data_IF_154962045949
#
_entry.id   IF_154962045949
#
_cell.length_a   1.000
_cell.length_b   1.000
_cell.length_c   1.000
_cell.angle_alpha   90.00
_cell.angle_beta   90.00
_cell.angle_gamma   90.00
#
_symmetry.space_group_name_H-M   'P 1'
#
loop_
_entity.id
_entity.type
_entity.pdbx_description
1 polymer ?
#
# COMPACT_ATOMS: atom_id res chain seq x y z
N UNK A 1 -8.74 -8.29 10.99
CA UNK A 1 -8.51 -6.88 11.62
C UNK A 1 -10.10 -6.49 11.33
N UNK A 2 -10.32 -6.04 12.77
CA UNK A 2 -11.65 -4.92 13.05
C UNK A 2 -11.74 -3.67 12.67
N UNK A 3 -12.47 -3.43 11.25
CA UNK A 3 -12.36 -2.15 10.91
C UNK A 3 -13.34 -1.14 12.22
N UNK A 4 -13.10 0.28 12.37
CA UNK A 4 -14.03 0.57 13.25
C UNK A 4 -14.12 2.09 12.29
N UNK A 5 -15.45 2.84 12.13
CA UNK A 5 -15.96 3.66 11.56
C UNK A 5 -15.17 5.31 12.17
N UNK A 6 -14.83 6.19 11.90
CA UNK A 6 -13.50 7.52 12.01
C UNK A 6 -13.48 8.18 11.20
N UNK A 7 -12.67 8.68 11.51
CA UNK A 7 -12.09 9.75 10.64
C UNK A 7 -10.99 9.42 9.59
N UNK A 8 -11.12 9.32 7.98
CA UNK A 8 -10.41 8.53 7.11
C UNK A 8 -8.52 9.12 7.03
N UNK A 9 -7.96 9.19 7.82
CA UNK A 9 -6.09 9.51 7.05
C UNK A 9 -6.13 9.78 5.88
N UNK A 10 -5.70 10.71 5.21
CA UNK A 10 -5.13 11.04 4.01
C UNK A 10 -4.81 9.99 2.79
N UNK A 11 -3.74 9.20 3.37
CA UNK A 11 -3.53 8.08 2.74
C UNK A 11 -4.55 7.26 2.48
N UNK A 12 -5.02 7.15 2.94
CA UNK A 12 -6.86 5.94 3.41
C UNK A 12 -7.44 6.92 2.22
N UNK A 13 -7.71 7.95 2.23
CA UNK A 13 -8.75 8.60 1.30
C UNK A 13 -7.68 8.40 -0.17
N UNK A 14 -6.48 8.90 0.09
CA UNK A 14 -6.00 8.38 -1.38
C UNK A 14 -6.22 7.26 -2.21
N UNK A 15 -5.95 6.08 -1.33
CA UNK A 15 -6.42 4.82 -1.50
C UNK A 15 -7.61 4.14 -2.14
N UNK A 16 -8.66 4.75 -1.41
CA UNK A 16 -9.91 4.66 -2.10
C UNK A 16 -10.15 5.17 -3.55
N UNK A 17 -9.56 6.61 -3.62
CA UNK A 17 -9.74 7.36 -4.97
C UNK A 17 -9.00 6.65 -6.09
N UNK A 18 -8.14 6.16 -5.30
CA UNK A 18 -7.50 5.40 -6.73
C UNK A 18 -7.76 4.30 -6.99
N UNK A 19 -8.12 3.37 -6.14
CA UNK A 19 -8.59 2.34 -6.61
C UNK A 19 -9.96 2.67 -7.09
N UNK A 20 -11.28 3.56 -7.06
CA UNK A 20 -12.32 4.31 -7.67
C UNK A 20 -12.02 4.05 -9.17
N UNK A 21 -10.94 4.54 -9.27
CA UNK A 21 -10.38 5.27 -10.69
C UNK A 21 -10.37 3.50 -11.24
N UNK A 22 -8.96 3.13 -10.80
CA UNK A 22 -8.12 2.06 -11.70
C UNK A 22 -9.67 0.85 -11.63
N UNK A 23 -10.25 0.62 -10.62
CA UNK A 23 -11.08 -0.68 -10.76
C UNK A 23 -12.50 0.07 -11.87
N UNK A 24 -12.63 1.16 -12.03
CA UNK A 24 -13.66 1.14 -13.48
C UNK A 24 -13.12 1.00 -14.22
N UNK A 25 -11.77 1.55 -14.50
CA UNK A 25 -11.21 1.71 -15.77
C UNK A 25 -11.31 -0.20 -16.07
N UNK A 26 -10.60 -0.73 -15.19
CA UNK A 26 -10.73 -2.34 -15.48
C UNK A 26 -12.04 -2.92 -16.31
N UNK A 27 -13.06 -2.47 -15.14
CA UNK A 27 -14.23 -2.94 -15.08
C UNK A 27 -15.05 -2.53 -16.72
N UNK A 28 -15.29 -1.44 -17.10
CA UNK A 28 -14.76 -0.78 -18.32
C UNK A 28 -14.07 -1.40 -19.63
N UNK A 29 -13.03 -2.33 -19.15
CA UNK A 29 -12.43 -2.80 -19.77
C UNK A 29 -12.85 -4.71 -20.00
N UNK A 30 -13.42 -5.05 -18.91
CA UNK A 30 -13.55 -5.99 -19.03
C UNK A 30 -12.41 -7.13 -18.35
N UNK A 31 -11.32 -6.51 -17.96
CA UNK A 31 -10.41 -6.96 -17.58
C UNK A 31 -10.83 -7.43 -15.96
N UNK A 32 -11.80 -8.18 -15.49
CA UNK A 32 -12.29 -8.29 -13.94
C UNK A 32 -11.15 -8.76 -13.50
N UNK A 33 -10.41 -9.77 -13.32
CA UNK A 33 -9.52 -10.47 -12.83
C UNK A 33 -8.71 -9.43 -11.83
N UNK A 34 -8.32 -8.68 -13.05
CA UNK A 34 -7.15 -7.20 -12.64
C UNK A 34 -7.91 -6.60 -11.36
N UNK A 35 -9.31 -6.12 -11.94
CA UNK A 35 -10.30 -5.14 -10.81
C UNK A 35 -10.15 -6.01 -9.32
N UNK A 36 -10.22 -7.31 -9.45
CA UNK A 36 -10.62 -7.73 -8.22
C UNK A 36 -8.99 -8.44 -7.70
N UNK A 37 -8.18 -8.37 -8.26
CA UNK A 37 -6.48 -8.08 -7.96
C UNK A 37 -6.79 -6.53 -6.83
N UNK A 38 -6.90 -5.78 -7.56
CA UNK A 38 -6.57 -4.60 -7.01
C UNK A 38 -7.48 -4.02 -6.20
N UNK A 39 -9.15 -4.81 -6.44
CA UNK A 39 -9.81 -4.68 -4.68
C UNK A 39 -9.23 -5.49 -3.52
N UNK A 40 -8.94 -6.64 -4.09
CA UNK A 40 -7.92 -7.52 -2.49
C UNK A 40 -6.95 -6.52 -2.44
N UNK A 41 -5.76 -5.91 -2.91
CA UNK A 41 -4.99 -5.50 -2.09
C UNK A 41 -5.17 -3.75 -1.65
N UNK A 42 -6.70 -3.15 -2.16
CA UNK A 42 -6.92 -2.30 -1.06
C UNK A 42 -7.50 -3.11 0.27
N UNK A 43 -7.64 -4.00 0.33
CA UNK A 43 -8.50 -4.75 1.74
C UNK A 43 -7.30 -4.67 2.36
N UNK A 44 -6.15 -5.46 2.26
CA UNK A 44 -5.14 -5.42 2.44
C UNK A 44 -4.33 -4.58 3.12
N UNK A 45 -4.76 -2.81 2.43
CA UNK A 45 -3.70 -1.74 3.03
C UNK A 45 -4.83 -0.96 3.82
N UNK A 46 -5.97 -1.31 3.78
CA UNK A 46 -6.76 -0.95 4.54
C UNK A 46 -6.52 -0.74 6.33
N UNK A 47 -6.24 0.68 6.76
CA UNK A 47 -6.34 1.04 7.64
C UNK A 47 -7.73 0.45 9.12
N UNK A 48 -7.22 0.17 9.98
CA UNK A 48 -8.43 0.40 11.58
C UNK A 48 -9.67 1.08 11.41
N UNK A 49 -8.76 2.43 11.06
CA UNK A 49 -10.08 3.35 10.95
C UNK A 49 -10.22 3.50 9.94
N UNK A 50 -11.26 3.85 9.46
CA UNK A 50 -12.03 4.50 8.25
C UNK A 50 -12.83 5.04 8.22
N UNK A 51 -13.24 6.47 7.34
CA UNK A 51 -14.83 7.31 7.00
C UNK A 51 -15.77 6.30 6.57
N UNK A 52 -16.73 6.72 7.29
CA UNK A 52 -18.36 5.72 6.61
C UNK A 52 -18.26 6.26 4.99
N UNK A 53 -17.68 7.31 4.66
CA UNK A 53 -18.24 7.72 3.04
C UNK A 53 -17.03 6.76 2.41
N UNK A 54 -15.60 6.56 2.74
CA UNK A 54 -14.48 5.87 1.93
C UNK A 54 -15.36 4.47 2.23
N UNK A 55 -15.35 3.52 3.52
CA UNK A 55 -16.03 2.27 3.02
C UNK A 55 -16.91 2.06 2.39
N UNK A 56 -18.66 3.13 2.55
CA UNK A 56 -19.29 2.95 1.61
C UNK A 56 -18.84 2.62 -0.17
N UNK A 57 -17.86 3.63 -0.56
CA UNK A 57 -16.89 3.83 -1.55
C UNK A 57 -16.68 2.63 -1.73
N UNK A 58 -15.72 1.54 -0.50
CA UNK A 58 -15.42 0.45 -0.81
C UNK A 58 -16.05 -0.48 -1.15
N UNK A 59 -17.40 -0.84 -0.50
CA UNK A 59 -18.43 -1.42 -0.34
C UNK A 59 -19.07 -1.52 -1.83
N UNK A 60 -19.74 -0.30 -2.34
CA UNK A 60 -19.75 -0.09 -3.91
C UNK A 60 -19.15 -0.53 -5.06
N UNK A 61 -17.64 -0.64 -4.64
CA UNK A 61 -16.37 -1.32 -5.48
C UNK A 61 -16.63 -2.49 -5.19
N UNK A 62 -17.10 -3.24 -4.73
CA UNK A 62 -17.12 -4.86 -4.05
C UNK A 62 -18.48 -5.22 -4.52
N UNK A 63 -19.81 -4.79 -4.69
CA UNK A 63 -20.99 -4.94 -5.16
C UNK A 63 -21.07 -5.80 -6.61
N UNK A 64 -20.24 -5.50 -7.21
CA UNK A 64 -20.25 -6.04 -8.63
C UNK A 64 -19.64 -7.30 -9.26
N UNK A 65 -18.84 -8.02 -7.68
CA UNK A 65 -18.40 -9.28 -7.59
C UNK A 65 -18.66 -10.25 -6.79
N UNK A 66 -19.48 -9.58 -5.75
CA UNK A 66 -20.10 -10.28 -4.29
C UNK A 66 -21.29 -9.58 -3.54
N UNK A 67 -22.81 -9.44 -4.53
CA UNK A 67 -23.69 -8.34 -4.77
C UNK A 67 -23.97 -9.13 -3.29
N UNK A 68 -24.50 -10.24 -3.35
CA UNK A 68 -25.27 -10.59 -1.40
C UNK A 68 -24.43 -10.39 -0.33
N UNK A 69 -23.36 -10.25 -0.52
CA UNK A 69 -22.33 -9.74 0.52
C UNK A 69 -22.24 -8.46 1.02
N UNK A 70 -21.88 -7.53 -0.14
CA UNK A 70 -22.32 -5.99 -0.45
C UNK A 70 -23.58 -5.34 -0.11
N UNK A 71 -24.69 -6.47 -0.11
CA UNK A 71 -25.91 -5.82 0.71
C UNK A 71 -25.88 -5.90 2.00
N UNK A 72 -25.42 -7.01 2.67
CA UNK A 72 -25.37 -7.33 3.83
C UNK A 72 -24.01 -6.39 4.82
N UNK A 73 -23.50 -5.68 4.01
CA UNK A 73 -22.33 -4.76 4.67
C UNK A 73 -22.69 -3.64 4.51
N UNK A 74 -23.47 -3.45 3.66
CA UNK A 74 -24.24 -1.94 3.37
C UNK A 74 -25.37 -1.99 4.05
N UNK A 75 -26.08 -2.80 4.61
CA UNK A 75 -27.18 -2.76 6.03
C UNK A 75 -26.66 -2.63 7.02
N UNK A 76 -25.48 -3.46 7.43
CA UNK A 76 -24.60 -3.29 8.42
C UNK A 76 -23.84 -1.84 8.82
N UNK A 77 -23.44 -1.36 7.99
CA UNK A 77 -22.96 0.18 8.14
C UNK A 77 -24.51 1.32 8.63
N UNK A 78 -25.32 0.78 8.56
CA UNK A 78 -26.80 1.33 7.86
C UNK A 78 -27.19 2.56 7.33
N UNK A 79 -26.75 1.75 6.32
CA UNK A 79 -27.45 2.59 5.20
C UNK A 79 -28.68 1.74 4.49
N UNK A 80 -29.84 2.20 3.69
CA UNK A 80 -30.85 2.30 2.79
C UNK A 80 -30.57 3.36 2.16
N UNK A 81 -31.67 2.55 0.25
CA UNK A 81 -31.52 1.67 0.43
C UNK A 81 -30.77 0.88 -0.66
N UNK A 82 -31.12 -0.38 -1.21
CA UNK A 82 -29.71 -1.97 -1.82
C UNK A 82 -29.13 -0.87 -2.64
N UNK A 83 -27.99 -1.35 -2.27
CA UNK A 83 -26.45 -1.24 -2.55
C UNK A 83 -26.30 -1.17 -4.27
N UNK A 84 -27.26 -2.29 -4.68
CA UNK A 84 -27.55 -2.57 -6.93
C UNK A 84 -28.42 -1.15 -7.03
N UNK A 85 -28.69 -0.55 -6.36
CA UNK A 85 -29.75 0.79 -6.76
C UNK A 85 -28.89 2.06 -6.82
N UNK A 86 -28.30 2.10 -6.31
CA UNK A 86 -26.95 3.39 -5.64
C UNK A 86 -25.87 3.63 -6.67
N UNK A 87 -25.46 4.67 -6.88
CA UNK A 87 -24.79 5.53 -7.96
C UNK A 87 -23.27 4.88 -7.67
N UNK A 88 -22.56 4.41 -8.85
CA UNK A 88 -21.02 4.13 -8.64
C UNK A 88 -20.52 5.43 -8.05
N UNK A 89 -19.18 5.42 -6.89
CA UNK A 89 -18.55 6.02 -6.08
C UNK A 89 -18.02 7.17 -7.35
N UNK A 90 -17.95 8.37 -6.99
CA UNK A 90 -17.45 9.58 -7.77
C UNK A 90 -15.66 9.53 -7.36
N UNK A 91 -14.87 9.53 -8.06
CA UNK A 91 -13.39 9.72 -7.81
C UNK A 91 -12.98 11.35 -7.68
N UNK A 92 -12.77 11.62 -6.37
CA UNK A 92 -12.42 12.27 -6.00
C UNK A 92 -10.64 13.14 -6.50
N UNK A 93 -10.10 13.78 -7.74
CA UNK A 93 -9.03 14.28 -7.84
C UNK A 93 -8.23 14.87 -6.99
N UNK A 94 -9.20 15.59 -6.10
CA UNK A 94 -8.21 16.47 -4.98
C UNK A 94 -7.53 15.34 -4.18
N UNK A 95 -7.94 14.32 -3.88
CA UNK A 95 -7.53 13.10 -2.84
C UNK A 95 -6.51 12.40 -3.69
N UNK A 96 -6.41 12.63 -4.56
CA UNK A 96 -5.36 11.28 -4.95
C UNK A 96 -3.95 12.69 -4.83
N UNK A 97 -2.99 11.78 -4.68
CA UNK A 97 -1.44 12.73 -4.49
C UNK A 97 -0.56 11.56 -5.11
N UNK A 98 0.34 11.52 -5.73
CA UNK A 98 1.06 10.77 -6.79
C UNK A 98 2.42 10.27 -5.71
N UNK A 99 2.29 11.22 -4.91
CA UNK A 99 3.62 11.45 -4.25
C UNK A 99 3.54 9.82 -2.79
N UNK A 100 2.34 10.09 -2.60
CA UNK A 100 1.91 8.25 -2.14
C UNK A 100 1.81 6.83 -2.30
N UNK A 101 1.64 6.92 -3.97
CA UNK A 101 1.51 6.18 -5.03
C UNK A 101 3.56 5.96 -4.91
N UNK A 102 3.72 6.58 -5.04
CA UNK A 102 5.60 6.28 -5.01
C UNK A 102 6.15 6.10 -3.89
N UNK A 103 5.73 6.55 -2.57
CA UNK A 103 6.23 5.73 -1.54
C UNK A 103 5.96 4.69 -1.51
N UNK A 104 4.51 3.94 -1.58
CA UNK A 104 3.96 2.76 -1.61
C UNK A 104 5.26 2.06 -2.36
N UNK A 105 5.15 2.24 -3.73
CA UNK A 105 5.52 1.81 -4.49
C UNK A 105 7.32 1.40 -4.33
N UNK A 106 8.27 2.25 -3.60
CA UNK A 106 9.25 2.25 -3.31
C UNK A 106 9.51 1.20 -1.79
N UNK A 107 8.46 1.48 -1.43
CA UNK A 107 8.28 0.56 0.19
C UNK A 107 8.39 -0.89 -0.23
N UNK A 108 6.88 -0.95 -1.24
CA UNK A 108 7.07 -2.55 -1.75
C UNK A 108 7.68 -3.21 -2.13
N UNK A 109 8.36 -2.25 -3.22
CA UNK A 109 9.75 -3.01 -3.68
C UNK A 109 11.29 -3.34 -3.13
N UNK A 110 10.84 -2.60 -1.65
CA UNK A 110 12.05 -2.79 -1.17
C UNK A 110 12.04 -3.66 0.34
N UNK A 111 10.23 -4.35 0.27
CA UNK A 111 10.12 -4.78 1.18
C UNK A 111 10.50 -6.48 0.80
N UNK A 112 9.61 -6.35 -0.68
CA UNK A 112 10.01 -7.77 -1.59
C UNK A 112 11.49 -8.31 -1.92
N UNK A 113 12.15 -7.21 -2.57
CA UNK A 113 13.88 -7.49 -2.36
C UNK A 113 14.53 -7.75 -0.96
N UNK A 114 13.88 -7.31 -0.02
CA UNK A 114 14.47 -8.01 1.24
C UNK A 114 13.94 -8.87 1.49
N UNK A 115 12.87 -9.75 1.38
CA UNK A 115 12.31 -10.89 1.73
C UNK A 115 13.18 -11.93 0.55
N UNK A 116 13.20 -11.40 -0.82
CA UNK A 116 13.56 -12.37 -1.73
C UNK A 116 15.52 -12.48 -1.37
N UNK A 117 15.98 -11.72 -0.55
CA UNK A 117 17.69 -11.59 -0.05
C UNK A 117 17.22 -12.50 1.35
N UNK A 118 16.57 -12.60 2.39
CA UNK A 118 16.10 -13.29 3.79
C UNK A 118 16.11 -14.93 3.09
N UNK A 119 15.30 -14.95 1.81
CA UNK A 119 15.20 -16.45 1.37
C UNK A 119 16.36 -17.31 0.93
N UNK A 120 17.23 -16.30 0.68
CA UNK A 120 18.52 -16.98 0.04
C UNK A 120 19.48 -17.08 1.06
N UNK A 121 19.53 -16.26 2.09
CA UNK A 121 20.62 -16.09 3.38
C UNK A 121 20.35 -17.80 4.08
N UNK A 122 19.16 -17.81 4.30
CA UNK A 122 19.00 -19.34 5.57
C UNK A 122 19.18 -18.92 6.77
N UNK A 123 19.81 -18.00 7.25
CA UNK A 123 20.82 -17.29 8.67
C UNK A 123 19.90 -16.34 8.84
N UNK A 124 19.17 -16.70 10.52
CA UNK A 124 18.74 -15.57 10.98
C UNK A 124 19.67 -14.37 11.74
N UNK A 125 18.61 -13.15 10.90
CA UNK A 125 19.23 -12.07 10.62
C UNK A 125 18.72 -11.03 11.46
N UNK A 126 18.95 -9.95 12.10
CA UNK A 126 18.61 -9.08 13.09
C UNK A 126 18.09 -8.07 12.27
N UNK A 127 19.13 -7.18 11.37
CA UNK A 127 19.41 -6.02 11.03
C UNK A 127 19.61 -5.95 9.70
N UNK A 128 18.82 -5.00 9.03
CA UNK A 128 18.82 -4.97 7.25
C UNK A 128 19.27 -3.39 7.34
N UNK A 129 20.16 -3.35 6.52
CA UNK A 129 20.91 -1.73 6.18
C UNK A 129 20.34 -1.31 4.51
N UNK A 130 19.70 -0.35 4.29
CA UNK A 130 19.33 0.51 3.07
C UNK A 130 19.87 0.94 2.80
N UNK A 131 20.79 1.16 1.83
CA UNK A 131 21.00 2.41 1.26
C UNK A 131 20.16 2.87 0.01
N UNK A 132 20.31 4.37 0.41
CA UNK A 132 18.94 4.70 -1.15
C UNK A 132 19.83 6.28 -1.49
N UNK A 133 19.27 6.74 -2.51
CA UNK A 133 19.47 7.99 -2.99
C UNK A 133 19.27 9.04 -2.01
N UNK A 134 19.51 10.50 -2.04
CA UNK A 134 19.66 11.33 -1.14
C UNK A 134 17.88 11.55 -1.38
N UNK A 135 17.75 12.07 -2.94
CA UNK A 135 16.48 12.26 -3.05
C UNK A 135 15.29 11.19 -2.93
N UNK A 136 15.67 10.12 -2.85
CA UNK A 136 14.47 8.68 -2.85
C UNK A 136 14.74 8.62 -1.35
N UNK A 137 15.24 9.07 -0.30
CA UNK A 137 15.34 8.86 0.92
C UNK A 137 13.86 9.54 1.67
N UNK A 138 12.66 10.46 1.27
CA UNK A 138 11.62 10.48 1.40
C UNK A 138 10.43 9.62 0.87
N UNK A 139 10.76 8.64 0.53
CA UNK A 139 9.73 7.70 -0.10
C UNK A 139 10.00 6.56 1.09
N UNK A 140 10.78 6.57 1.31
CA UNK A 140 11.10 5.10 2.28
C UNK A 140 10.43 5.00 3.83
N UNK A 141 9.69 4.48 4.11
CA UNK A 141 9.11 4.07 5.46
C UNK A 141 9.82 3.00 6.20
N UNK A 142 10.60 3.85 7.07
CA UNK A 142 11.12 2.80 7.98
C UNK A 142 9.84 1.69 8.76
N UNK A 143 8.90 2.60 9.76
CA UNK A 143 8.35 2.01 10.55
C UNK A 143 7.39 0.46 9.10
N UNK A 144 7.15 0.73 8.25
CA UNK A 144 6.26 -0.13 7.47
C UNK A 144 7.33 -1.42 6.90
N UNK A 145 8.32 -1.02 6.46
CA UNK A 145 9.61 -1.85 5.85
C UNK A 145 10.28 -2.44 7.57
N UNK A 146 9.78 -2.64 8.47
CA UNK A 146 10.28 -3.34 9.47
C UNK A 146 8.89 -3.91 10.24
N UNK A 147 7.98 -3.25 10.04
CA UNK A 147 6.53 -4.18 10.39
C UNK A 147 6.71 -5.34 9.75
N UNK A 148 6.62 -5.37 8.31
CA UNK A 148 6.18 -6.63 7.32
C UNK A 148 7.55 -6.73 7.18
N UNK A 149 9.24 -6.38 7.40
CA UNK A 149 9.86 -7.81 7.32
C UNK A 149 10.23 -8.64 8.55
N UNK A 150 9.53 -7.68 9.79
CA UNK A 150 9.86 -8.59 11.20
C UNK A 150 11.29 -8.12 11.64
N UNK A 151 12.07 -6.96 11.26
CA UNK A 151 13.71 -6.91 11.07
C UNK A 151 13.80 -5.57 11.44
N UNK A 152 14.79 -5.50 12.51
CA UNK A 152 15.37 -3.76 12.37
C UNK A 152 15.98 -3.19 10.96
N UNK A 153 15.25 -2.06 11.02
CA UNK A 153 15.74 -1.53 9.55
C UNK A 153 16.38 -0.23 10.23
N UNK A 154 17.61 0.17 9.18
CA UNK A 154 18.37 1.30 9.34
C UNK A 154 18.59 1.90 8.28
N UNK A 155 18.32 3.24 7.43
CA UNK A 155 18.30 3.56 6.17
C UNK A 155 19.45 4.47 6.49
N UNK A 156 20.39 4.64 5.30
CA UNK A 156 21.43 5.66 5.15
C UNK A 156 21.38 6.23 3.70
N UNK A 157 21.64 7.49 3.44
CA UNK A 157 21.80 8.14 2.27
C UNK A 157 23.50 7.34 2.00
N UNK A 158 23.39 7.01 0.50
CA UNK A 158 24.48 6.59 -0.27
C UNK A 158 25.88 7.68 -0.75
N UNK A 159 25.55 8.99 -0.34
CA UNK A 159 26.64 10.15 0.59
C UNK A 159 26.70 10.37 1.78
N UNK A 160 26.53 9.76 2.84
CA UNK A 160 26.36 9.63 4.21
C UNK A 160 28.03 9.44 4.37
N UNK A 161 28.72 10.21 5.54
CA UNK A 161 30.43 10.05 5.93
C UNK A 161 29.71 9.02 6.46
N UNK A 162 28.82 8.94 7.61
CA UNK A 162 28.61 7.96 9.26
C UNK A 162 28.19 6.82 8.31
N UNK A 163 28.39 6.19 7.39
CA UNK A 163 27.29 5.46 7.08
C UNK A 163 28.02 3.92 7.19
N UNK A 164 27.45 3.07 7.82
CA UNK A 164 27.77 2.09 8.11
C UNK A 164 27.36 0.76 7.22
N UNK A 165 28.56 0.69 5.50
CA UNK A 165 28.73 -0.49 5.31
C UNK A 165 30.12 -1.11 4.47
N UNK A 166 30.09 -1.96 5.74
CA UNK A 166 31.46 -3.02 5.69
C UNK A 166 31.89 -3.88 3.81
N UNK A 167 30.47 -3.73 3.21
CA UNK A 167 30.68 -4.26 2.14
C UNK A 167 30.65 -3.64 0.99
N UNK A 168 30.33 -2.24 1.28
CA UNK A 168 30.64 -0.46 -0.20
C UNK A 168 29.67 -1.32 -0.78
N UNK A 169 28.45 -1.70 -0.54
CA UNK A 169 27.13 -2.05 -1.02
C UNK A 169 26.68 -0.85 -1.59
N UNK A 170 26.61 0.33 -0.80
CA UNK A 170 25.65 1.73 -1.08
C UNK A 170 26.28 2.09 -2.81
N UNK A 171 27.37 1.88 -3.90
CA UNK A 171 27.76 1.79 -4.81
C UNK A 171 26.51 0.92 -5.70
N UNK A 172 26.03 -0.09 -5.28
CA UNK A 172 24.95 -0.44 -6.13
C UNK A 172 23.66 -0.17 -6.13
N UNK A 173 23.70 0.99 -5.24
CA UNK A 173 21.83 2.14 -5.29
C UNK A 173 21.85 2.23 -6.65
N UNK A 174 20.37 2.50 -7.21
CA UNK A 174 19.79 2.97 -8.48
C UNK A 174 18.31 4.27 -7.65
N UNK A 175 18.17 5.03 -9.10
CA UNK A 175 16.83 5.85 -8.68
C UNK A 175 15.67 4.38 -8.33
N UNK A 176 15.01 4.63 -7.33
CA UNK A 176 14.04 3.93 -6.62
C UNK A 176 14.35 2.52 -6.70
N UNK A 177 15.71 1.64 -6.33
CA UNK A 177 15.87 0.73 -6.14
C UNK A 177 17.37 0.78 -5.11
N UNK A 178 17.22 0.69 -3.88
CA UNK A 178 17.84 0.45 -2.84
C UNK A 178 19.23 -0.65 -2.48
N UNK A 179 20.36 -0.02 -2.27
CA UNK A 179 21.53 -1.29 -2.28
C UNK A 179 20.63 -1.77 -0.33
N UNK A 180 20.99 -3.15 -0.22
CA UNK A 180 20.70 -3.69 0.97
C UNK A 180 21.64 -4.41 1.49
N UNK A 181 22.19 -4.26 2.79
CA UNK A 181 22.86 -5.29 3.23
C UNK A 181 22.58 -5.66 4.66
N UNK A 182 22.69 -7.11 4.88
CA UNK A 182 21.70 -7.23 6.10
C UNK A 182 23.13 -8.35 7.05
N UNK A 183 22.92 -8.10 8.49
CA UNK A 183 23.56 -8.77 9.17
C UNK A 183 22.23 -9.34 10.59
#
# INVERSE_FOLDING_TARGET
>A
KTVKVGKSTPRTEHRVNRAIEQIEEDIQSFNYHTATIKLRTLFDKLESQISKKDLESVIKLFAPFCPHLAEEFWEIIGNKPFISLESWPKVNKSKINEKFDKEEEFTDKAVSDIINILNLIKTETKKVYLYVLPNDLEFYNIENISRRTNKEIAIYKVNDKDKYDPENKSKKSKPGKPAIFIE
#
